data_IF_625995737528
#
_entry.id   IF_625995737528
#
_cell.length_a   1.000
_cell.length_b   1.000
_cell.length_c   1.000
_cell.angle_alpha   90.00
_cell.angle_beta   90.00
_cell.angle_gamma   90.00
#
_symmetry.space_group_name_H-M   'P 1'
#
loop_
_entity.id
_entity.type
_entity.pdbx_description
1 polymer ?
#
# COMPACT_ATOMS: atom_id res chain seq x y z
N UNK A 1 3.54 1.67 -6.21
CA UNK A 1 4.19 2.95 -5.56
C UNK A 1 4.57 2.75 -4.49
N UNK A 2 3.22 2.99 -3.93
CA UNK A 2 3.15 3.50 -2.32
C UNK A 2 3.80 2.54 -1.19
N UNK A 3 3.78 0.84 -1.79
CA UNK A 3 4.33 0.33 -0.77
C UNK A 3 6.49 0.42 -0.71
N UNK A 4 7.07 0.88 -2.14
CA UNK A 4 8.50 0.91 -2.50
C UNK A 4 8.72 2.61 -1.57
N UNK A 5 7.68 3.50 -1.75
CA UNK A 5 8.04 4.51 -0.87
C UNK A 5 8.14 4.55 0.71
N UNK A 6 7.23 3.72 1.13
CA UNK A 6 7.09 2.83 2.29
C UNK A 6 8.50 2.01 3.01
N UNK A 7 8.88 1.61 2.51
CA UNK A 7 10.25 0.75 2.36
C UNK A 7 11.28 1.10 2.17
N UNK A 8 11.12 2.06 1.58
CA UNK A 8 12.58 3.42 1.08
C UNK A 8 12.66 4.22 2.68
N UNK A 9 11.56 5.14 2.45
CA UNK A 9 11.29 6.06 3.68
C UNK A 9 11.78 5.31 5.07
N UNK A 10 11.08 4.09 5.26
CA UNK A 10 11.30 3.44 6.86
C UNK A 10 12.78 3.01 6.86
N UNK A 11 13.60 2.48 5.55
CA UNK A 11 14.89 2.03 5.40
C UNK A 11 15.75 2.82 5.72
N UNK A 12 15.45 4.42 5.29
CA UNK A 12 16.45 5.58 5.70
C UNK A 12 16.50 5.80 7.41
N UNK A 13 14.83 6.07 7.62
CA UNK A 13 14.75 6.34 9.15
C UNK A 13 15.61 5.00 9.82
N UNK A 14 15.51 3.71 9.93
CA UNK A 14 16.15 3.02 10.31
C UNK A 14 17.64 3.03 10.38
N UNK A 15 17.88 3.21 9.25
CA UNK A 15 19.57 3.69 8.92
C UNK A 15 20.14 5.09 10.00
N UNK A 16 19.45 5.91 9.99
CA UNK A 16 19.54 7.50 10.88
C UNK A 16 19.06 7.19 12.12
N UNK A 17 18.69 6.64 12.36
CA UNK A 17 18.26 6.05 14.20
C UNK A 17 19.40 5.68 15.06
N UNK A 18 20.91 5.41 14.91
CA UNK A 18 21.89 5.31 15.71
C UNK A 18 22.55 6.40 15.42
N UNK A 19 22.56 7.24 14.62
CA UNK A 19 23.56 8.84 14.32
C UNK A 19 22.07 9.96 15.14
N UNK A 20 20.63 9.19 14.78
CA UNK A 20 19.91 10.11 15.55
C UNK A 20 20.23 9.98 17.61
N UNK A 21 19.91 8.73 17.87
CA UNK A 21 20.20 8.37 19.05
C UNK A 21 21.53 8.98 19.70
N UNK A 22 22.60 9.08 19.13
CA UNK A 22 23.71 9.40 19.77
C UNK A 22 23.61 10.91 19.50
N UNK A 23 22.88 11.65 18.43
CA UNK A 23 23.06 12.91 18.85
C UNK A 23 22.63 13.40 20.38
N UNK A 24 21.71 12.55 20.78
CA UNK A 24 20.91 13.36 22.13
C UNK A 24 21.33 12.42 23.47
N UNK A 25 22.40 11.81 23.20
CA UNK A 25 23.83 10.94 23.81
C UNK A 25 25.13 11.99 24.21
N UNK A 26 25.64 12.22 25.28
CA UNK A 26 26.51 13.16 25.75
C UNK A 26 27.93 12.42 25.00
N UNK A 27 27.97 11.83 23.75
CA UNK A 27 28.55 11.57 22.52
C UNK A 27 29.64 12.25 22.27
N UNK A 28 30.59 12.35 22.04
CA UNK A 28 30.85 13.24 20.90
C UNK A 28 31.22 13.07 19.58
N UNK A 29 30.29 13.65 19.02
CA UNK A 29 30.05 13.11 17.68
C UNK A 29 30.99 13.52 16.47
N UNK A 30 32.09 13.39 16.21
CA UNK A 30 32.70 13.69 15.08
C UNK A 30 31.76 14.07 13.73
N UNK A 31 31.86 15.50 13.65
CA UNK A 31 31.06 16.47 12.80
C UNK A 31 30.82 17.87 12.53
N UNK A 32 30.63 18.50 11.38
CA UNK A 32 30.01 19.75 11.28
C UNK A 32 28.88 19.69 12.00
N UNK A 33 28.51 21.34 12.19
CA UNK A 33 26.83 21.58 12.52
C UNK A 33 25.76 21.16 11.65
N UNK A 34 26.36 21.32 10.48
CA UNK A 34 25.62 21.27 9.13
C UNK A 34 25.72 19.77 9.31
N UNK A 35 26.03 19.04 9.12
CA UNK A 35 25.51 17.48 9.01
C UNK A 35 25.08 16.77 10.03
N UNK A 36 24.77 17.48 11.42
CA UNK A 36 24.04 17.04 12.43
C UNK A 36 22.55 17.37 12.17
N UNK A 37 22.58 18.86 11.91
CA UNK A 37 21.73 19.21 11.36
C UNK A 37 20.23 18.38 10.32
N UNK A 38 21.58 18.14 9.39
CA UNK A 38 20.73 17.80 8.08
C UNK A 38 20.75 16.27 8.62
N UNK A 39 21.20 15.36 9.56
CA UNK A 39 21.01 14.17 9.77
C UNK A 39 19.36 14.18 10.49
N UNK A 40 19.54 15.03 11.57
CA UNK A 40 18.43 14.92 12.31
C UNK A 40 16.94 15.70 11.60
N UNK A 41 17.29 16.64 10.49
CA UNK A 41 15.91 16.97 9.32
C UNK A 41 15.42 15.88 8.68
N UNK A 42 16.57 15.41 7.98
CA UNK A 42 15.94 13.98 6.85
C UNK A 42 15.37 12.70 8.17
N UNK A 43 15.91 12.49 9.66
CA UNK A 43 15.35 11.41 10.11
C UNK A 43 14.14 11.64 10.62
N UNK A 44 13.64 13.24 11.03
CA UNK A 44 12.40 13.41 11.03
C UNK A 44 11.69 13.82 10.07
N UNK A 45 11.68 14.23 9.15
CA UNK A 45 10.71 14.25 7.77
C UNK A 45 10.92 12.84 7.60
N UNK A 46 12.08 11.98 7.35
CA UNK A 46 11.14 10.38 6.42
C UNK A 46 10.89 10.16 7.46
N UNK A 47 10.78 9.76 8.95
CA UNK A 47 10.06 9.50 10.09
C UNK A 47 8.60 9.39 9.74
N UNK A 48 7.99 10.93 9.72
CA UNK A 48 6.89 11.39 9.82
C UNK A 48 5.78 11.21 8.29
N UNK A 49 7.39 10.93 6.92
CA UNK A 49 6.73 10.94 5.52
C UNK A 49 6.06 9.30 6.05
N UNK A 50 7.23 8.71 6.71
CA UNK A 50 6.85 7.20 6.35
C UNK A 50 5.59 6.75 7.23
N UNK A 51 5.40 7.34 8.64
CA UNK A 51 4.06 7.51 9.05
C UNK A 51 2.94 8.03 8.13
N UNK A 52 2.89 8.38 7.59
CA UNK A 52 1.57 8.99 6.57
C UNK A 52 1.32 7.82 5.52
N UNK A 53 2.45 7.36 4.83
CA UNK A 53 2.20 6.63 3.93
C UNK A 53 1.67 5.31 4.47
N UNK A 54 2.27 4.76 5.56
CA UNK A 54 1.58 3.81 6.16
C UNK A 54 0.73 3.67 6.77
N UNK A 55 -0.25 5.19 7.13
CA UNK A 55 -1.95 5.23 7.41
C UNK A 55 -2.73 4.85 5.94
N UNK A 56 -1.89 5.48 4.89
CA UNK A 56 -2.83 5.74 3.20
C UNK A 56 -2.44 4.13 2.83
N UNK A 57 -1.48 3.67 3.42
CA UNK A 57 -1.20 1.90 2.43
C UNK A 57 -2.01 1.08 3.10
N UNK A 58 -2.67 0.86 4.64
CA UNK A 58 -3.39 -0.11 5.61
C UNK A 58 -4.95 0.32 5.12
N UNK A 59 -5.38 1.82 4.59
CA UNK A 59 -6.27 2.03 3.91
C UNK A 59 -6.46 1.54 2.29
N UNK A 60 -5.56 1.75 1.38
CA UNK A 60 -5.56 0.81 0.31
C UNK A 60 -5.25 -0.87 0.43
N UNK A 61 -4.89 -1.67 1.44
CA UNK A 61 -4.99 -2.65 1.31
C UNK A 61 -6.43 -2.95 1.81
N UNK A 62 -7.32 -2.23 2.76
CA UNK A 62 -8.30 -2.72 3.04
C UNK A 62 -9.63 -2.69 2.17
N UNK A 63 -9.17 -1.39 0.98
CA UNK A 63 -10.11 -1.45 -0.31
C UNK A 63 -9.66 -3.14 -0.98
N UNK A 64 -8.57 -2.66 -1.47
CA UNK A 64 -8.06 -4.21 -1.98
C UNK A 64 -8.37 -5.37 -1.69
N UNK A 65 -9.14 -5.36 0.01
CA UNK A 65 -9.21 -6.93 0.58
C UNK A 65 -10.88 -6.70 0.28
N UNK A 66 -11.45 -5.87 0.28
CA UNK A 66 -13.19 -5.14 0.23
C UNK A 66 -13.15 -5.50 -1.49
N UNK A 67 -12.59 -5.63 -2.30
CA UNK A 67 -12.44 -5.18 -3.65
C UNK A 67 -13.38 -4.19 -4.07
N UNK A 68 -12.92 -2.70 -3.58
CA UNK A 68 -14.11 -1.90 -3.45
C UNK A 68 -13.21 -0.68 -3.71
N UNK A 69 -13.45 0.23 -4.57
CA UNK A 69 -12.55 1.88 -4.80
C UNK A 69 -12.76 3.06 -3.51
N UNK A 70 -11.74 3.87 -3.56
CA UNK A 70 -11.96 4.85 -2.44
C UNK A 70 -13.36 5.46 -3.22
N UNK A 71 -13.70 5.85 -3.77
CA UNK A 71 -14.74 6.28 -4.03
C UNK A 71 -16.24 5.26 -4.22
N UNK A 72 -16.08 3.95 -4.35
CA UNK A 72 -17.44 3.40 -4.19
C UNK A 72 -17.16 3.06 -2.61
N UNK A 73 -15.76 2.97 -2.09
CA UNK A 73 -15.98 3.24 -0.63
C UNK A 73 -16.93 4.50 0.00
N UNK A 74 -16.95 5.35 -0.45
CA UNK A 74 -17.67 6.36 0.14
C UNK A 74 -18.92 6.54 0.12
N UNK A 75 -19.42 6.20 -1.51
CA UNK A 75 -20.78 5.78 -1.90
C UNK A 75 -21.52 4.87 -0.95
N UNK A 76 -20.76 4.03 -0.94
CA UNK A 76 -21.58 2.63 -0.04
C UNK A 76 -21.79 3.11 0.75
N UNK A 77 -23.78 2.95 1.00
CA UNK A 77 -24.25 3.28 2.00
C UNK A 77 -24.28 1.92 2.98
N UNK A 78 -23.73 1.79 4.38
CA UNK A 78 -23.79 0.75 4.74
C UNK A 78 -24.12 -0.54 4.65
N UNK A 79 -23.87 -1.21 4.15
CA UNK A 79 -24.25 -2.69 3.39
C UNK A 79 -23.04 -3.23 3.29
N UNK A 80 -23.29 -4.60 4.52
CA UNK A 80 -22.33 -5.40 4.58
C UNK A 80 -22.03 -6.44 3.73
N UNK A 81 -22.58 -6.89 2.52
CA UNK A 81 -22.04 -7.58 1.34
C UNK A 81 -22.32 -6.60 0.41
N UNK A 82 -20.60 -6.39 -0.71
CA UNK A 82 -20.42 -5.90 -1.74
C UNK A 82 -20.68 -6.65 -3.33
N UNK A 83 -20.92 -6.16 -4.47
CA UNK A 83 -21.74 -7.09 -5.61
C UNK A 83 -19.77 -7.63 -5.69
N UNK A 84 -18.82 -6.65 -5.84
CA UNK A 84 -17.55 -7.08 -6.15
C UNK A 84 -16.77 -8.15 -5.33
N UNK A 85 -16.67 -8.06 -3.71
CA UNK A 85 -16.48 -8.87 -3.16
C UNK A 85 -16.50 -10.54 -3.23
N UNK A 86 -15.81 -10.69 -3.94
CA UNK A 86 -15.72 -12.52 -4.38
C UNK A 86 -14.45 -13.10 -3.03
N UNK A 87 -14.35 -12.23 -1.83
CA UNK A 87 -13.66 -12.79 -1.03
C UNK A 87 -12.05 -12.45 -1.18
N UNK A 88 -11.34 -12.10 0.21
CA UNK A 88 -9.66 -11.98 0.26
C UNK A 88 -8.81 -12.12 -0.91
N UNK A 89 -8.72 -13.83 -0.99
CA UNK A 89 -7.50 -13.89 -1.67
C UNK A 89 -8.12 -13.84 -3.46
N UNK A 90 -9.17 -13.92 -3.96
CA UNK A 90 -9.85 -13.69 -5.24
C UNK A 90 -9.31 -12.13 -5.59
N UNK A 91 -9.77 -11.27 -4.53
CA UNK A 91 -10.11 -9.86 -4.31
C UNK A 91 -8.46 -9.25 -4.73
N UNK A 92 -7.98 -10.25 -4.22
CA UNK A 92 -6.32 -9.20 -4.18
C UNK A 92 -5.63 -10.05 -5.38
N UNK A 93 -5.74 -11.08 -6.02
CA UNK A 93 -5.54 -12.12 -7.34
C UNK A 93 -6.04 -10.93 -8.28
N UNK A 94 -7.70 -10.50 -8.30
CA UNK A 94 -7.91 -9.32 -9.01
C UNK A 94 -6.77 -7.95 -9.67
N UNK A 95 -6.34 -7.72 -8.39
CA UNK A 95 -5.68 -6.59 -8.59
C UNK A 95 -3.98 -6.85 -8.76
N UNK A 96 -3.78 -8.05 -8.50
CA UNK A 96 -1.93 -8.82 -8.43
C UNK A 96 -1.24 -9.32 -9.21
N UNK A 97 -2.82 -10.19 -9.72
CA UNK A 97 -2.68 -11.12 -10.94
C UNK A 97 -2.42 -12.47 -9.97
N UNK A 98 -2.40 -13.51 -10.53
CA UNK A 98 -2.35 -14.71 -10.02
C UNK A 98 -0.86 -15.55 -9.89
N UNK A 99 -0.04 -14.70 -10.78
CA UNK A 99 1.24 -15.31 -10.33
C UNK A 99 1.69 -14.18 -8.74
N UNK A 100 2.10 -15.06 -8.40
CA UNK A 100 3.16 -14.61 -6.80
C UNK A 100 4.02 -13.82 -6.93
N UNK A 101 4.93 -14.56 -8.31
CA UNK A 101 6.25 -13.21 -8.30
C UNK A 101 6.47 -11.96 -8.91
N UNK A 102 5.36 -11.79 -9.25
CA UNK A 102 4.55 -10.40 -9.86
C UNK A 102 4.03 -9.17 -9.06
N UNK A 103 3.19 -10.04 -7.77
CA UNK A 103 3.12 -9.19 -6.70
C UNK A 103 4.50 -7.85 -6.40
N UNK A 104 5.21 -8.29 -6.09
CA UNK A 104 6.81 -7.16 -5.97
C UNK A 104 7.08 -6.92 -6.83
N UNK A 105 6.92 -6.90 -8.21
CA UNK A 105 6.97 -6.25 -9.68
C UNK A 105 5.68 -5.66 -9.79
N UNK A 106 6.59 -4.57 -10.50
CA UNK A 106 5.74 -3.30 -11.51
C UNK A 106 5.15 -3.76 -12.51
N UNK A 107 5.05 -5.03 -12.64
CA UNK A 107 4.24 -5.93 -14.17
C UNK A 107 3.44 -6.94 -14.02
N UNK A 108 2.58 -6.74 -14.85
CA UNK A 108 1.61 -8.13 -14.87
C UNK A 108 2.16 -9.24 -15.98
N UNK A 109 1.81 -10.55 -15.79
CA UNK A 109 2.16 -11.65 -16.26
C UNK A 109 1.38 -11.58 -17.71
N UNK A 110 2.03 -11.83 -18.98
CA UNK A 110 1.13 -12.30 -20.04
C UNK A 110 0.01 -12.88 -19.76
N UNK A 111 0.01 -14.05 -19.46
CA UNK A 111 -1.25 -15.29 -19.18
C UNK A 111 -2.37 -14.18 -18.24
N UNK A 112 -1.91 -13.42 -17.07
CA UNK A 112 -2.64 -12.75 -16.17
C UNK A 112 -3.73 -11.64 -17.27
N UNK A 113 -2.80 -10.66 -18.06
CA UNK A 113 -3.53 -9.60 -18.86
C UNK A 113 -4.81 -10.56 -20.02
N UNK A 114 -4.09 -11.42 -20.20
CA UNK A 114 -4.90 -12.59 -21.33
C UNK A 114 -6.52 -13.14 -20.64
N UNK A 115 -6.03 -13.69 -19.21
CA UNK A 115 -7.01 -14.51 -18.46
C UNK A 115 -7.56 -13.47 -18.15
N UNK A 116 -7.96 -12.01 -17.55
CA UNK A 116 -8.08 -11.62 -16.31
C UNK A 116 -8.84 -10.34 -17.24
N UNK A 117 -9.99 -10.34 -17.36
CA UNK A 117 -10.72 -9.35 -17.94
C UNK A 117 -11.33 -7.99 -16.97
N UNK A 118 -10.60 -8.01 -15.89
CA UNK A 118 -10.39 -6.90 -14.77
C UNK A 118 -9.70 -6.36 -14.96
N UNK A 119 -8.11 -6.95 -15.24
CA UNK A 119 -7.19 -6.36 -15.44
C UNK A 119 -7.12 -5.44 -16.56
N UNK A 120 -7.93 -5.39 -17.51
CA UNK A 120 -8.34 -4.69 -18.80
C UNK A 120 -9.20 -3.84 -18.26
N UNK A 121 -10.29 -3.28 -17.07
CA UNK A 121 -10.49 -2.36 -16.92
C UNK A 121 -12.02 -3.00 -18.00
N UNK A 122 -12.33 -3.69 -18.35
CA UNK A 122 -14.01 -3.53 -19.55
C UNK A 122 -14.85 -4.40 -18.53
N UNK A 123 -14.74 -5.46 -17.81
CA UNK A 123 -15.89 -6.44 -17.04
C UNK A 123 -15.17 -6.83 -15.73
N UNK A 124 -15.46 -6.90 -14.62
CA UNK A 124 -15.70 -6.90 -13.23
C UNK A 124 -16.62 -8.54 -12.86
N UNK A 125 -15.87 -9.41 -12.31
CA UNK A 125 -16.44 -10.36 -11.81
C UNK A 125 -18.00 -10.13 -10.51
N UNK A 126 -18.79 -10.54 -10.56
CA UNK A 126 -19.68 -10.29 -10.09
C UNK A 126 -20.36 -11.33 -8.81
N UNK A 127 -20.30 -11.27 -7.65
CA UNK A 127 -21.39 -12.33 -6.41
C UNK A 127 -22.78 -13.05 -7.30
N UNK A 128 -22.70 -14.28 -7.74
CA UNK A 128 -23.88 -14.63 -8.37
C UNK A 128 -24.99 -14.53 -7.35
N UNK A 129 -24.92 -14.31 -6.54
CA UNK A 129 -26.05 -14.31 -5.03
C UNK A 129 -26.57 -12.60 -4.89
N UNK A 130 -26.31 -11.87 -6.36
CA UNK A 130 -26.31 -10.02 -5.89
C UNK A 130 -27.01 -9.91 -7.02
N UNK A 131 -27.57 -10.66 -7.98
CA UNK A 131 -27.71 -10.73 -9.52
C UNK A 131 -29.54 -11.27 -9.22
N UNK A 132 -29.32 -12.27 -8.22
CA UNK A 132 -30.91 -13.27 -7.86
C UNK A 132 -31.58 -12.45 -7.01
N UNK A 133 -31.49 -11.04 -6.33
CA UNK A 133 -32.27 -10.28 -5.72
C UNK A 133 -32.69 -8.85 -6.34
N UNK A 134 -32.38 -8.56 -7.48
CA UNK A 134 -32.81 -7.47 -8.54
C UNK A 134 -34.08 -7.83 -9.30
N UNK A 135 -35.01 -8.94 -8.96
CA UNK A 135 -35.98 -9.33 -9.45
C UNK A 135 -37.39 -9.22 -8.49
#
# INVERSE_FOLDING_TARGET
MQFYTFLETSLVTLALLPHFIAFFSDVEIPGTPGTLATTFLSFVLNLAFALSVLGFLIMHISLVAANTTTIEAYEKKTTPKWRYDLGRKKNFEQVFGTDKRYWFIPAYSDEDLRRMPALQGLEYPSKPDFDSQEF
#
